data_IF_202064427565
#
_entry.id   IF_202064427565
#
_cell.length_a   1.000
_cell.length_b   1.000
_cell.length_c   1.000
_cell.angle_alpha   90.00
_cell.angle_beta   90.00
_cell.angle_gamma   90.00
#
_symmetry.space_group_name_H-M   'P 1'
#
loop_
_entity.id
_entity.type
_entity.pdbx_description
1 polymer ?
#
# COMPACT_ATOMS: atom_id res chain seq x y z
N UNK A 1 -47.90 12.62 -23.65
CA UNK A 1 -48.13 11.17 -22.55
C UNK A 1 -47.08 10.83 -21.96
N UNK A 2 -45.73 10.79 -21.37
CA UNK A 2 -45.89 10.05 -19.81
C UNK A 2 -45.82 8.68 -19.77
N UNK A 3 -45.22 8.16 -19.89
CA UNK A 3 -44.34 7.50 -18.62
C UNK A 3 -42.88 6.80 -18.71
N UNK A 4 -41.51 7.30 -18.25
CA UNK A 4 -40.86 7.10 -17.21
C UNK A 4 -40.81 5.65 -16.43
N UNK A 5 -39.98 5.16 -16.27
CA UNK A 5 -39.33 4.10 -15.06
C UNK A 5 -38.80 2.62 -16.16
N UNK A 6 -37.61 2.58 -15.83
CA UNK A 6 -36.81 1.81 -14.73
C UNK A 6 -35.47 2.82 -14.97
N UNK A 7 -34.93 3.19 -14.09
CA UNK A 7 -33.51 3.61 -13.91
C UNK A 7 -32.71 2.13 -13.36
N UNK A 8 -31.83 1.93 -13.84
CA UNK A 8 -31.14 0.69 -13.54
C UNK A 8 -30.00 1.50 -14.09
N UNK A 9 -28.84 2.10 -13.42
CA UNK A 9 -27.38 2.60 -13.29
C UNK A 9 -26.64 1.94 -13.62
N UNK A 10 -26.66 1.28 -14.79
CA UNK A 10 -25.74 0.26 -15.50
C UNK A 10 -23.90 0.95 -15.31
N UNK A 11 -23.40 1.08 -14.00
CA UNK A 11 -22.35 1.86 -13.86
C UNK A 11 -21.17 0.85 -14.29
N UNK A 12 -21.48 0.42 -16.00
CA UNK A 12 -19.93 -0.28 -16.30
C UNK A 12 -20.55 -0.22 -18.25
N UNK A 13 -20.08 1.17 -18.47
CA UNK A 13 -20.04 1.61 -19.97
C UNK A 13 -18.54 1.24 -20.32
N UNK A 14 -18.98 0.20 -21.41
CA UNK A 14 -17.50 -0.42 -22.07
C UNK A 14 -16.62 0.20 -22.97
N UNK A 15 -17.49 1.35 -23.55
CA UNK A 15 -17.09 2.24 -24.46
C UNK A 15 -16.19 3.48 -23.87
N UNK A 16 -15.80 3.51 -22.39
CA UNK A 16 -15.25 4.89 -22.11
C UNK A 16 -13.59 3.90 -21.52
N UNK A 17 -13.21 2.91 -22.12
CA UNK A 17 -12.01 2.30 -21.58
C UNK A 17 -11.22 2.53 -23.40
N UNK A 18 -12.38 2.73 -24.66
CA UNK A 18 -12.06 3.34 -25.99
C UNK A 18 -10.90 4.84 -26.01
N UNK A 19 -11.45 5.98 -25.24
CA UNK A 19 -10.97 6.96 -25.42
C UNK A 19 -9.96 7.57 -24.55
N UNK A 20 -9.50 5.95 -23.24
CA UNK A 20 -8.66 6.63 -22.75
C UNK A 20 -6.80 6.14 -23.08
N UNK A 21 -7.45 4.79 -24.34
CA UNK A 21 -6.56 4.48 -25.03
C UNK A 21 -5.78 5.14 -26.32
N UNK A 22 -6.43 6.72 -26.72
CA UNK A 22 -6.57 7.38 -27.67
C UNK A 22 -5.73 8.15 -27.55
N UNK A 23 -6.38 8.83 -26.47
CA UNK A 23 -5.31 10.31 -25.93
C UNK A 23 -3.59 10.29 -25.81
N UNK A 24 -3.20 9.20 -25.66
CA UNK A 24 -1.67 8.51 -25.12
C UNK A 24 -1.12 8.79 -26.35
N UNK A 25 -1.42 9.49 -27.64
CA UNK A 25 -0.22 9.22 -29.00
C UNK A 25 -0.48 9.98 -29.87
N UNK A 26 0.29 11.39 -29.30
CA UNK A 26 1.15 12.18 -29.99
C UNK A 26 1.20 13.88 -28.85
N UNK A 27 2.25 13.34 -28.39
CA UNK A 27 3.22 14.32 -28.16
C UNK A 27 4.92 14.10 -28.37
N UNK A 28 4.89 13.58 -29.78
CA UNK A 28 6.86 13.50 -29.89
C UNK A 28 7.00 15.24 -30.35
N UNK A 29 7.88 15.51 -29.74
CA UNK A 29 8.89 16.58 -30.25
C UNK A 29 9.51 16.42 -31.06
N UNK A 30 9.10 16.56 -32.39
CA UNK A 30 10.15 16.80 -33.78
C UNK A 30 10.83 18.19 -33.94
N UNK A 31 11.84 18.14 -33.36
CA UNK A 31 12.56 19.12 -33.34
C UNK A 31 14.07 18.67 -33.27
N UNK A 32 14.99 19.64 -33.59
CA UNK A 32 16.47 18.79 -33.98
C UNK A 32 17.10 20.39 -32.98
N UNK A 33 17.08 19.90 -31.60
CA UNK A 33 17.28 20.78 -31.07
C UNK A 33 18.62 20.12 -29.76
N UNK A 34 19.78 19.75 -30.79
CA UNK A 34 20.93 19.04 -29.85
C UNK A 34 21.63 20.28 -29.22
N UNK A 35 20.81 21.03 -27.92
CA UNK A 35 21.00 21.35 -26.97
C UNK A 35 22.34 20.69 -26.67
N UNK A 36 23.22 20.38 -27.07
CA UNK A 36 24.64 20.08 -25.82
C UNK A 36 24.49 20.28 -24.91
N UNK A 37 23.96 19.77 -23.94
CA UNK A 37 24.19 20.08 -22.31
C UNK A 37 25.79 19.54 -22.51
N UNK A 38 26.63 21.11 -22.19
CA UNK A 38 27.80 20.92 -22.41
C UNK A 38 27.96 20.32 -20.48
N UNK A 39 27.78 19.66 -19.84
CA UNK A 39 29.02 19.41 -18.50
C UNK A 39 30.74 19.83 -18.86
N UNK A 40 30.45 21.15 -18.31
CA UNK A 40 31.54 21.66 -18.10
C UNK A 40 32.27 20.40 -17.11
N UNK A 41 33.23 19.46 -16.99
CA UNK A 41 34.19 19.11 -16.39
C UNK A 41 34.06 19.95 -14.60
N UNK A 42 33.84 20.40 -13.94
CA UNK A 42 33.94 20.97 -12.91
C UNK A 42 35.56 21.06 -12.96
N UNK A 43 36.32 22.19 -12.35
CA UNK A 43 37.56 22.56 -12.03
C UNK A 43 37.56 21.78 -10.58
N UNK A 44 39.09 20.53 -10.38
CA UNK A 44 39.04 19.90 -9.11
C UNK A 44 39.55 21.20 -8.49
N UNK A 45 38.76 21.69 -8.07
CA UNK A 45 38.54 22.44 -6.33
C UNK A 45 38.66 21.53 -5.20
N UNK A 46 40.41 21.77 -4.62
CA UNK A 46 40.45 21.21 -3.51
C UNK A 46 39.40 21.25 -2.19
N UNK A 47 38.80 20.18 -1.97
CA UNK A 47 37.72 20.50 -0.87
C UNK A 47 37.87 21.30 0.17
N UNK A 48 37.58 22.40 0.28
CA UNK A 48 38.02 23.30 1.27
C UNK A 48 37.06 23.01 2.50
N UNK A 49 37.96 23.13 3.75
CA UNK A 49 37.36 22.42 5.03
C UNK A 49 36.35 23.61 5.72
N UNK A 50 35.35 24.79 5.37
CA UNK A 50 34.35 24.69 5.57
C UNK A 50 33.59 24.45 5.02
N UNK A 51 34.11 23.76 3.78
CA UNK A 51 32.63 23.33 2.92
C UNK A 51 32.16 21.57 3.51
N UNK A 52 33.18 21.28 4.21
CA UNK A 52 32.90 20.03 4.68
C UNK A 52 32.54 19.53 6.24
N UNK A 53 32.48 21.14 6.57
CA UNK A 53 31.95 21.38 8.19
C UNK A 53 30.56 21.69 7.89
N UNK A 54 30.09 22.35 6.87
CA UNK A 54 28.73 23.17 5.93
C UNK A 54 28.01 21.50 5.77
N UNK A 55 28.62 20.75 5.21
CA UNK A 55 27.76 19.49 4.68
C UNK A 55 27.72 18.50 5.61
N UNK A 56 28.20 18.41 6.38
CA UNK A 56 28.30 17.51 7.77
C UNK A 56 26.90 17.54 8.41
N UNK A 57 27.06 19.08 9.13
CA UNK A 57 26.24 19.91 10.25
C UNK A 57 24.90 19.78 9.33
N UNK A 58 24.45 19.72 8.15
CA UNK A 58 23.20 19.69 7.24
C UNK A 58 22.83 18.47 7.60
N UNK A 59 24.10 17.62 7.18
CA UNK A 59 23.06 16.14 7.28
C UNK A 59 23.42 15.41 8.80
N UNK A 60 23.94 16.27 9.74
CA UNK A 60 23.49 15.92 11.39
C UNK A 60 22.18 16.46 11.35
N UNK A 61 21.82 17.44 10.63
CA UNK A 61 20.45 17.91 11.32
C UNK A 61 19.34 17.46 10.26
N UNK A 62 19.47 16.77 9.32
CA UNK A 62 18.71 16.31 8.36
C UNK A 62 18.31 14.56 9.08
N UNK A 63 19.46 14.31 9.61
CA UNK A 63 20.01 12.84 10.54
C UNK A 63 18.58 12.73 11.51
N UNK A 64 18.82 13.86 12.29
CA UNK A 64 17.91 14.10 13.92
C UNK A 64 16.54 14.23 13.60
N UNK A 65 15.65 15.08 12.22
CA UNK A 65 14.81 15.00 11.75
C UNK A 65 14.09 13.88 11.20
N UNK A 66 15.07 13.06 10.54
CA UNK A 66 14.21 11.99 9.91
C UNK A 66 14.24 10.63 10.45
N UNK A 67 15.14 10.70 11.57
CA UNK A 67 15.39 9.23 12.32
C UNK A 67 13.92 8.76 13.48
N UNK A 68 13.59 9.79 14.30
CA UNK A 68 11.97 9.61 15.00
C UNK A 68 10.89 8.85 14.11
N UNK A 69 11.13 9.53 13.13
CA UNK A 69 10.01 8.86 11.83
C UNK A 69 9.71 7.67 12.14
N UNK A 70 11.39 6.77 11.77
CA UNK A 70 11.48 6.00 11.04
C UNK A 70 11.33 4.63 12.38
N UNK A 71 11.55 4.87 13.70
CA UNK A 71 11.99 4.02 14.73
C UNK A 71 10.72 3.17 15.30
N UNK A 72 9.64 4.10 15.50
CA UNK A 72 8.79 3.20 16.14
C UNK A 72 6.80 3.89 15.92
N UNK A 73 6.41 2.43 15.39
CA UNK A 73 4.68 2.75 15.42
C UNK A 73 4.40 2.99 17.03
N UNK A 74 3.66 3.85 17.24
CA UNK A 74 2.81 3.77 18.92
C UNK A 74 1.70 3.27 18.68
N UNK A 75 1.72 2.74 19.93
CA UNK A 75 0.70 1.64 20.53
C UNK A 75 -0.49 1.71 20.04
N UNK A 76 -1.04 2.85 19.88
CA UNK A 76 -2.73 3.42 18.86
C UNK A 76 -2.21 3.27 17.59
N UNK A 77 -1.27 3.11 16.73
CA UNK A 77 -0.88 2.51 15.65
C UNK A 77 -0.86 1.02 15.29
N UNK A 78 -0.43 0.57 16.20
CA UNK A 78 -0.58 -0.78 16.55
C UNK A 78 -1.88 -1.61 16.59
N UNK A 79 -2.77 -1.03 17.92
CA UNK A 79 -4.16 -1.41 17.71
C UNK A 79 -4.79 -1.15 16.35
N UNK A 80 -4.65 0.21 15.78
CA UNK A 80 -5.14 -0.08 14.50
C UNK A 80 -4.86 -1.15 13.22
N UNK A 81 -3.60 -1.37 13.52
CA UNK A 81 -3.28 -2.15 12.12
C UNK A 81 -3.49 -3.58 13.28
N UNK A 82 -3.99 -4.09 14.44
CA UNK A 82 -4.63 -5.03 15.00
C UNK A 82 -6.18 -5.33 14.09
N UNK A 83 -6.76 -4.38 14.31
CA UNK A 83 -8.14 -3.98 13.79
C UNK A 83 -7.93 -3.69 12.13
N UNK A 84 -7.15 -3.34 11.09
CA UNK A 84 -7.14 -3.94 10.03
C UNK A 84 -6.98 -4.97 9.76
N UNK A 85 -5.93 -5.84 10.31
CA UNK A 85 -6.00 -7.39 10.03
C UNK A 85 -6.79 -8.33 10.41
N UNK A 86 -7.91 -8.16 11.29
CA UNK A 86 -8.90 -8.37 11.77
C UNK A 86 -9.36 -8.36 10.51
N UNK A 87 -9.60 -7.51 9.95
CA UNK A 87 -10.51 -7.21 8.69
C UNK A 87 -10.09 -8.05 7.35
N UNK A 88 -8.81 -7.83 7.31
CA UNK A 88 -8.04 -8.44 5.96
C UNK A 88 -8.31 -9.99 6.25
N UNK A 89 -8.17 -10.80 7.49
CA UNK A 89 -8.50 -12.08 7.62
C UNK A 89 -10.16 -12.33 7.32
N UNK A 90 -10.99 -11.94 7.87
CA UNK A 90 -12.47 -11.70 7.64
C UNK A 90 -12.87 -11.49 6.43
N UNK A 91 -11.94 -10.84 5.35
CA UNK A 91 -12.08 -10.66 3.93
C UNK A 91 -11.60 -12.33 3.60
N UNK A 92 -10.56 -12.37 3.95
CA UNK A 92 -10.16 -13.87 3.22
C UNK A 92 -10.55 -14.94 3.84
N UNK A 93 -11.65 -15.05 4.91
CA UNK A 93 -12.34 -16.50 4.91
C UNK A 93 -13.63 -15.96 4.22
N UNK A 94 -14.13 -14.97 3.86
CA UNK A 94 -15.53 -14.43 2.88
C UNK A 94 -14.84 -15.08 1.29
N UNK A 95 -13.66 -14.72 1.46
CA UNK A 95 -13.04 -15.13 -0.41
C UNK A 95 -12.78 -16.52 -0.44
N UNK A 96 -12.26 -17.42 1.29
CA UNK A 96 -12.46 -18.78 0.91
C UNK A 96 -13.53 -18.96 0.35
N UNK A 97 -14.94 -18.97 1.78
CA UNK A 97 -16.05 -19.49 1.53
C UNK A 97 -16.66 -19.23 -0.06
N UNK A 98 -15.86 -18.38 -0.45
CA UNK A 98 -16.96 -17.87 -2.08
C UNK A 98 -16.31 -19.41 -3.16
N UNK A 99 -14.58 -19.80 -2.95
CA UNK A 99 -14.09 -20.94 -3.52
C UNK A 99 -14.68 -22.21 -3.35
N UNK A 100 -14.49 -22.43 -1.82
CA UNK A 100 -14.80 -23.60 -1.20
C UNK A 100 -16.11 -23.86 -0.85
N UNK A 101 -17.21 -23.16 -1.25
CA UNK A 101 -18.32 -23.77 -0.38
C UNK A 101 -18.58 -23.48 1.20
N UNK A 102 -17.17 -23.35 2.22
CA UNK A 102 -17.51 -23.89 3.22
C UNK A 102 -16.33 -22.89 4.06
N UNK A 103 -17.09 -22.29 5.15
CA UNK A 103 -15.49 -21.73 6.15
C UNK A 103 -14.43 -22.52 6.78
N UNK A 104 -13.53 -21.59 6.37
CA UNK A 104 -11.86 -22.02 6.97
C UNK A 104 -12.40 -22.83 8.71
N UNK A 105 -11.93 -23.74 9.11
CA UNK A 105 -11.88 -24.31 10.12
C UNK A 105 -10.70 -23.38 11.28
N UNK A 106 -9.92 -23.33 10.46
CA UNK A 106 -8.59 -22.47 11.47
C UNK A 106 -7.90 -21.61 10.23
N UNK A 107 -7.81 -20.69 10.95
CA UNK A 107 -6.70 -19.41 9.96
C UNK A 107 -5.87 -19.41 9.75
N UNK A 108 -4.95 -20.70 9.74
CA UNK A 108 -3.82 -21.13 9.16
C UNK A 108 -4.06 -21.48 7.78
N UNK A 109 -5.37 -22.36 7.52
CA UNK A 109 -5.67 -22.78 6.18
C UNK A 109 -5.77 -21.15 5.59
N UNK A 110 -5.94 -20.07 5.46
CA UNK A 110 -5.69 -18.76 4.69
C UNK A 110 -4.37 -18.85 4.13
N UNK A 111 -3.66 -19.65 4.74
CA UNK A 111 -1.93 -18.96 4.34
C UNK A 111 -1.43 -20.07 3.42
N UNK A 112 -2.60 -21.23 3.25
CA UNK A 112 -2.24 -22.51 2.03
C UNK A 112 -1.94 -22.00 1.07
N UNK A 113 -2.35 -20.97 0.57
CA UNK A 113 -2.92 -19.86 -0.74
C UNK A 113 -1.86 -18.89 -0.84
N UNK A 114 -0.27 -18.29 -0.84
CA UNK A 114 -0.27 -16.93 -0.49
C UNK A 114 -0.54 -15.52 -1.21
N UNK A 115 -1.77 -16.03 -1.96
CA UNK A 115 -2.50 -14.97 -3.33
C UNK A 115 -3.52 -13.83 -1.68
N UNK A 116 -3.46 -14.71 -0.66
CA UNK A 116 -5.24 -14.10 -0.04
C UNK A 116 -4.24 -14.08 1.25
N UNK A 117 -3.59 -14.71 2.00
CA UNK A 117 -2.88 -13.76 3.06
C UNK A 117 -1.26 -14.18 3.04
N UNK A 118 -0.49 -13.19 3.44
CA UNK A 118 0.86 -13.45 3.86
C UNK A 118 1.15 -14.00 5.85
N UNK A 119 1.79 -15.31 5.45
CA UNK A 119 2.20 -15.85 6.93
C UNK A 119 2.54 -14.82 8.29
N UNK A 120 3.00 -13.97 8.16
CA UNK A 120 2.97 -12.83 8.72
C UNK A 120 2.29 -11.89 9.25
N UNK A 121 0.77 -12.00 8.55
CA UNK A 121 -0.46 -11.56 8.82
C UNK A 121 -1.52 -12.13 9.89
N UNK A 122 -0.82 -13.35 10.16
CA UNK A 122 -1.29 -14.20 10.89
C UNK A 122 -1.64 -13.53 12.22
N UNK A 123 -0.34 -13.01 13.07
CA UNK A 123 -0.64 -12.57 14.66
C UNK A 123 -0.29 -10.44 14.83
N UNK A 124 -1.25 -11.01 15.73
CA UNK A 124 -1.68 -9.28 16.12
C UNK A 124 -0.79 -8.81 16.11
N UNK A 125 -0.30 -6.86 16.03
CA UNK A 125 0.79 -6.21 16.52
C UNK A 125 1.60 -5.85 17.24
N UNK A 126 0.11 -6.12 18.10
CA UNK A 126 0.13 -5.68 19.21
C UNK A 126 0.55 -6.92 20.72
N UNK A 127 0.27 -8.22 20.29
CA UNK A 127 -0.11 -8.93 21.85
C UNK A 127 0.90 -10.50 20.83
N UNK A 128 1.46 -10.35 19.53
CA UNK A 128 2.03 -11.51 18.60
C UNK A 128 1.25 -12.73 18.91
N UNK A 129 0.15 -12.51 19.19
CA UNK A 129 -0.91 -13.88 19.20
C UNK A 129 -1.45 -14.20 18.13
N UNK A 130 -1.89 -15.74 17.78
CA UNK A 130 -2.73 -15.65 16.44
C UNK A 130 -3.81 -15.67 16.50
N UNK A 131 -4.41 -15.28 15.29
CA UNK A 131 -6.50 -15.06 15.21
C UNK A 131 -7.20 -16.26 15.50
N UNK A 132 -7.86 -16.60 16.53
CA UNK A 132 -9.01 -17.16 16.17
C UNK A 132 -10.47 -17.35 15.79
N UNK A 133 -11.12 -18.19 14.98
CA UNK A 133 -12.31 -17.82 14.53
C UNK A 133 -13.28 -17.92 15.44
N UNK A 134 -14.15 -17.72 15.44
CA UNK A 134 -15.54 -18.22 16.43
C UNK A 134 -16.39 -18.85 15.21
N UNK A 135 -16.96 -20.25 16.65
CA UNK A 135 -17.15 -21.07 15.49
C UNK A 135 -18.61 -21.01 15.18
N UNK A 136 -19.19 -19.73 16.05
CA UNK A 136 -20.76 -19.43 15.61
C UNK A 136 -20.66 -18.43 14.23
N UNK A 137 -20.01 -17.04 14.30
CA UNK A 137 -20.02 -15.90 13.88
C UNK A 137 -18.83 -16.33 12.17
N UNK A 138 -18.00 -17.41 12.81
CA UNK A 138 -17.10 -17.15 11.45
C UNK A 138 -16.21 -16.21 11.30
N UNK A 139 -16.36 -15.51 12.19
CA UNK A 139 -15.01 -14.24 11.86
C UNK A 139 -14.10 -13.99 13.12
N UNK A 140 -13.05 -13.19 13.00
CA UNK A 140 -12.06 -13.29 13.90
C UNK A 140 -12.76 -12.64 15.05
N UNK A 141 -12.45 -13.17 16.66
CA UNK A 141 -12.74 -12.43 17.76
C UNK A 141 -11.70 -11.64 17.98
N UNK A 142 -12.45 -10.49 18.34
CA UNK A 142 -11.35 -9.72 18.37
C UNK A 142 -11.09 -9.38 20.17
N UNK A 143 -9.73 -9.88 20.27
CA UNK A 143 -9.30 -9.72 21.65
C UNK A 143 -8.65 -8.46 21.68
N UNK A 144 -8.81 -8.12 23.24
CA UNK A 144 -8.48 -6.68 24.01
C UNK A 144 -7.18 -6.50 23.99
N UNK A 145 -6.14 -5.38 23.61
CA UNK A 145 -4.60 -5.30 23.97
C UNK A 145 -4.59 -4.57 24.66
#
# INVERSE_FOLDING_TARGET
RHDRRNGVMSMYDPNMIREILVSSRDDRPTGPHKGRLRWRPGQSSGFSLPVVIFAVTLATVLAVITVPRLVKPSDDVRSQACQLQIERVNLAARHWRRFHGSWPTEVANLTSEPTWLAPAALLCPVTRQPYTFDAVTHFVQTHSH
#
